data_IF_439200417971
#
_entry.id   IF_439200417971
#
_cell.length_a   1.000
_cell.length_b   1.000
_cell.length_c   1.000
_cell.angle_alpha   90.00
_cell.angle_beta   90.00
_cell.angle_gamma   90.00
#
_symmetry.space_group_name_H-M   'P 1'
#
loop_
_entity.id
_entity.type
_entity.pdbx_description
1 polymer ?
#
# COMPACT_ATOMS: atom_id res chain seq x y z
N UNK A 1 -14.96 11.43 13.24
CA UNK A 1 -14.00 11.20 12.20
C UNK A 1 -13.17 10.28 12.62
N UNK A 2 -12.65 8.75 12.09
CA UNK A 2 -12.21 7.80 12.54
C UNK A 2 -10.83 8.35 12.88
N UNK A 3 -9.61 7.50 13.37
CA UNK A 3 -8.24 7.89 13.68
C UNK A 3 -7.04 7.81 12.55
N UNK A 4 -6.26 8.39 11.88
CA UNK A 4 -5.76 8.17 10.69
C UNK A 4 -4.64 8.33 11.06
N UNK A 5 -3.79 7.32 10.08
CA UNK A 5 -2.70 6.53 10.73
C UNK A 5 -1.54 6.75 9.06
N UNK A 6 -0.34 6.63 8.70
CA UNK A 6 0.22 6.58 7.59
C UNK A 6 1.26 5.42 7.61
N UNK A 7 1.65 5.25 6.80
CA UNK A 7 3.19 4.03 6.31
C UNK A 7 3.22 4.40 5.45
N UNK A 8 4.85 4.12 4.71
CA UNK A 8 5.67 4.45 3.94
C UNK A 8 6.23 3.06 3.24
N UNK A 9 6.17 2.37 2.04
CA UNK A 9 6.24 0.94 1.88
C UNK A 9 7.43 2.03 0.49
N UNK A 10 8.72 1.11 0.87
CA UNK A 10 9.91 1.43 -0.70
C UNK A 10 10.16 0.13 -1.44
N UNK A 11 11.00 0.10 -2.44
CA UNK A 11 11.02 -1.27 -3.24
C UNK A 11 12.20 -1.43 -4.06
N UNK A 12 12.97 -1.60 -4.48
CA UNK A 12 13.71 -1.81 -5.57
C UNK A 12 12.51 -2.96 -6.82
N UNK A 13 12.16 -2.53 -7.42
CA UNK A 13 11.28 -3.27 -8.64
C UNK A 13 11.94 -3.80 -9.94
N UNK A 14 12.29 -5.01 -9.77
CA UNK A 14 12.62 -5.58 -11.68
C UNK A 14 11.59 -6.84 -11.58
N UNK A 15 10.19 -6.95 -11.24
CA UNK A 15 9.81 -7.89 -11.20
C UNK A 15 7.75 -7.57 -10.31
N UNK A 16 7.03 -8.16 -10.33
CA UNK A 16 6.22 -7.54 -9.39
C UNK A 16 6.44 -7.15 -8.29
N UNK A 17 6.81 -6.54 -7.60
CA UNK A 17 7.15 -6.39 -6.18
C UNK A 17 6.03 -5.37 -4.90
N UNK A 18 5.80 -5.72 -4.16
CA UNK A 18 4.40 -5.59 -3.50
C UNK A 18 5.17 -4.52 -1.94
N UNK A 19 4.97 -3.05 -2.79
CA UNK A 19 5.64 -1.91 -1.94
C UNK A 19 5.04 -1.67 -0.64
N UNK A 20 3.70 -2.09 -0.02
CA UNK A 20 3.27 -1.92 0.79
C UNK A 20 2.02 -2.68 1.16
N UNK A 21 1.88 -3.61 2.43
CA UNK A 21 0.26 -4.48 2.72
C UNK A 21 -0.21 -3.60 3.72
N UNK A 22 -1.30 -3.23 4.47
CA UNK A 22 -2.23 -3.08 5.77
C UNK A 22 -3.15 -4.03 5.62
N UNK A 23 -2.43 -4.61 6.63
CA UNK A 23 -3.59 -6.02 7.23
C UNK A 23 -4.77 -5.24 8.16
N UNK A 24 -5.90 -5.96 8.44
CA UNK A 24 -6.68 -5.70 9.74
C UNK A 24 -6.86 -6.16 10.70
N UNK A 25 -7.49 -5.63 11.46
CA UNK A 25 -7.60 -6.87 12.91
C UNK A 25 -9.23 -6.96 12.48
N UNK A 26 -9.34 -7.62 13.69
CA UNK A 26 -10.94 -8.24 14.11
C UNK A 26 -12.06 -7.22 14.47
N UNK A 27 -10.99 -6.02 15.04
CA UNK A 27 -11.89 -4.95 15.26
C UNK A 27 -12.05 -3.80 14.73
N UNK A 28 -11.01 -3.86 13.87
CA UNK A 28 -11.45 -2.49 12.53
C UNK A 28 -11.72 -3.13 11.15
N UNK A 29 -11.89 -2.07 10.61
CA UNK A 29 -11.63 -2.29 8.91
C UNK A 29 -11.04 -1.01 8.82
N UNK A 30 -10.23 -0.88 8.15
CA UNK A 30 -9.40 0.27 8.16
C UNK A 30 -10.09 0.84 6.56
N UNK A 31 -9.82 2.29 6.29
CA UNK A 31 -10.56 2.78 4.99
C UNK A 31 -9.26 3.36 4.12
N UNK A 32 -9.08 3.49 3.05
CA UNK A 32 -7.57 3.98 2.44
C UNK A 32 -8.25 5.27 2.04
N UNK A 33 -7.90 6.59 2.78
CA UNK A 33 -7.87 7.82 2.23
C UNK A 33 -7.33 8.64 0.98
N UNK A 34 -5.88 8.09 1.43
CA UNK A 34 -4.92 8.71 0.78
C UNK A 34 -3.68 7.73 0.26
N UNK A 35 -3.63 7.95 -1.44
CA UNK A 35 -2.60 6.84 -1.78
C UNK A 35 -1.22 7.95 -2.75
N UNK A 36 -0.43 7.74 -2.22
CA UNK A 36 0.80 8.49 -3.36
C UNK A 36 1.86 7.70 -3.71
N UNK A 37 2.22 7.54 -5.05
CA UNK A 37 3.11 6.53 -5.79
C UNK A 37 4.08 7.81 -6.37
N UNK A 38 5.76 7.48 -6.27
CA UNK A 38 6.43 7.88 -7.34
C UNK A 38 7.78 7.10 -7.31
N UNK A 39 9.01 7.42 -8.06
CA UNK A 39 10.12 7.01 -7.85
C UNK A 39 11.22 8.08 -7.14
N UNK A 40 11.52 7.00 -6.72
CA UNK A 40 12.84 7.33 -5.26
C UNK A 40 14.45 7.18 -5.96
N UNK A 41 14.49 7.04 -7.44
CA UNK A 41 15.68 7.51 -7.89
C UNK A 41 15.72 7.76 -9.36
N UNK A 42 16.87 8.74 -10.04
CA UNK A 42 17.12 8.99 -11.48
C UNK A 42 15.75 7.91 -11.54
N UNK A 43 14.70 8.45 -12.42
CA UNK A 43 13.83 8.18 -13.16
C UNK A 43 14.33 8.00 -14.87
N UNK A 44 13.78 7.09 -15.64
CA UNK A 44 13.58 6.56 -16.74
C UNK A 44 12.34 6.77 -17.58
N UNK A 45 12.58 7.13 -18.61
CA UNK A 45 11.18 6.96 -19.81
C UNK A 45 10.62 5.84 -19.89
N UNK A 46 10.10 5.16 -18.63
CA UNK A 46 9.86 3.96 -18.56
C UNK A 46 8.66 3.76 -18.05
N UNK A 47 7.85 3.00 -18.73
CA UNK A 47 6.24 2.38 -18.19
C UNK A 47 6.17 1.74 -17.16
N UNK A 48 5.49 2.02 -16.26
CA UNK A 48 4.75 1.23 -14.82
C UNK A 48 3.61 0.98 -14.54
N UNK A 49 3.11 -0.13 -14.08
CA UNK A 49 1.95 -0.21 -13.82
C UNK A 49 2.24 -1.21 -12.19
N UNK A 50 0.97 0.30 -11.53
CA UNK A 50 0.61 -0.52 -10.08
C UNK A 50 -0.62 -1.02 -10.26
N UNK A 51 -0.98 -1.68 -9.25
CA UNK A 51 -2.43 -1.86 -8.72
C UNK A 51 -2.35 -1.62 -7.59
N UNK A 52 -3.83 -1.26 -6.52
CA UNK A 52 -4.21 -1.83 -5.50
C UNK A 52 -5.25 -2.87 -5.50
N UNK A 53 -4.87 -3.67 -4.42
CA UNK A 53 -6.02 -4.71 -4.35
C UNK A 53 -6.19 -5.02 -2.93
N UNK A 54 -7.04 -6.19 -2.77
CA UNK A 54 -7.42 -6.87 -1.56
C UNK A 54 -7.03 -8.49 -2.04
N UNK A 55 -6.09 -8.76 -0.41
CA UNK A 55 -5.77 -9.88 -0.26
C UNK A 55 -6.48 -10.56 0.90
N UNK A 56 -6.18 -12.13 1.07
CA UNK A 56 -7.17 -12.62 2.51
C UNK A 56 -6.24 -13.11 3.18
N UNK A 57 -4.91 -13.50 2.95
CA UNK A 57 -3.52 -13.80 4.04
C UNK A 57 -2.33 -13.01 2.96
N UNK A 58 -1.58 -12.36 3.71
CA UNK A 58 -0.14 -11.75 3.34
C UNK A 58 0.71 -12.77 3.73
N UNK A 59 1.23 -13.68 2.78
CA UNK A 59 1.98 -15.09 3.59
C UNK A 59 3.48 -14.89 2.35
N UNK A 60 3.59 -13.27 1.87
CA UNK A 60 4.66 -12.73 2.23
C UNK A 60 6.09 -12.86 2.50
N UNK A 61 7.29 -12.45 2.34
CA UNK A 61 7.89 -12.29 3.36
C UNK A 61 8.61 -10.83 3.25
N UNK A 62 8.46 -10.21 4.36
CA UNK A 62 8.65 -8.92 4.38
C UNK A 62 9.12 -8.49 5.76
N UNK A 63 9.34 -6.82 5.98
CA UNK A 63 9.36 -6.47 6.91
C UNK A 63 8.39 -5.61 7.78
N UNK A 64 7.63 -6.08 9.08
CA UNK A 64 6.73 -5.12 9.74
C UNK A 64 7.73 -3.75 9.93
N UNK A 65 6.30 -2.61 9.84
CA UNK A 65 6.63 -1.57 9.80
C UNK A 65 5.70 -0.91 10.71
N UNK A 66 5.33 -0.35 11.46
CA UNK A 66 4.38 0.46 12.74
C UNK A 66 3.62 1.61 12.05
N UNK A 67 2.21 1.49 11.86
CA UNK A 67 2.23 2.68 11.68
C UNK A 67 2.32 4.12 12.58
N UNK A 68 2.35 5.39 11.87
CA UNK A 68 2.18 6.17 12.84
C UNK A 68 0.83 6.92 12.76
N UNK A 69 0.79 7.50 13.93
CA UNK A 69 -0.70 7.78 14.00
C UNK A 69 -0.46 9.46 13.65
N UNK A 70 -1.57 10.02 12.76
CA UNK A 70 -1.33 11.61 12.36
C UNK A 70 -1.95 12.20 13.20
N UNK A 71 -2.12 11.70 14.29
CA UNK A 71 -2.68 12.73 15.48
C UNK A 71 -1.72 12.48 16.54
N UNK A 72 -0.36 12.75 16.83
CA UNK A 72 0.34 12.11 18.18
C UNK A 72 -0.10 11.59 19.30
N UNK A 73 -1.24 12.25 19.70
CA UNK A 73 -1.86 11.70 20.84
C UNK A 73 -2.87 10.28 20.43
N UNK A 74 -3.06 10.07 19.25
CA UNK A 74 -3.81 8.65 19.20
C UNK A 74 -3.13 7.67 19.27
N UNK A 75 -3.68 6.52 20.03
CA UNK A 75 -3.04 4.98 20.08
C UNK A 75 -2.65 4.73 19.10
N UNK A 76 -1.77 3.50 19.27
CA UNK A 76 -1.02 2.68 17.93
C UNK A 76 -2.39 2.30 17.30
N UNK A 77 -1.84 1.88 15.83
CA UNK A 77 -2.92 1.23 15.08
C UNK A 77 -3.04 0.05 15.14
N UNK A 78 -4.19 -0.90 15.05
CA UNK A 78 -4.87 -1.79 15.45
C UNK A 78 -4.00 -2.99 13.96
N UNK A 79 -4.26 -1.95 13.04
CA UNK A 79 -3.61 -2.87 11.41
C UNK A 79 -2.46 -3.09 11.68
N UNK A 80 -1.88 -4.05 11.08
CA UNK A 80 -0.43 -4.48 11.10
C UNK A 80 0.24 -4.29 9.82
N UNK A 81 1.18 -3.49 9.54
CA UNK A 81 1.64 -3.27 8.41
C UNK A 81 3.01 -3.65 8.23
N UNK A 82 3.02 -3.97 6.77
CA UNK A 82 4.49 -5.01 6.33
C UNK A 82 4.93 -4.25 4.72
N UNK A 83 6.48 -3.61 4.84
CA UNK A 83 6.60 -3.30 3.70
C UNK A 83 8.07 -4.10 3.31
N UNK A 84 8.49 -3.43 1.78
CA UNK A 84 9.74 -3.96 1.63
C UNK A 84 9.62 -5.74 1.57
N UNK A 85 8.60 -6.08 0.50
CA UNK A 85 8.58 -7.40 0.51
C UNK A 85 9.56 -7.58 -0.44
N UNK A 86 10.27 -8.86 0.01
CA UNK A 86 11.46 -9.81 -0.81
C UNK A 86 10.56 -11.00 -1.77
N UNK A 87 9.48 -11.76 -0.85
CA UNK A 87 8.38 -12.36 -1.67
C UNK A 87 6.96 -12.01 -1.53
N UNK A 88 6.45 -12.41 -2.76
CA UNK A 88 4.97 -11.14 -3.33
C UNK A 88 3.67 -12.18 -2.19
N UNK A 89 2.51 -11.51 -1.47
CA UNK A 89 1.71 -12.56 -0.60
C UNK A 89 1.01 -13.53 -2.25
N UNK A 90 0.46 -14.53 -1.72
CA UNK A 90 0.02 -15.40 -2.54
C UNK A 90 -1.65 -15.75 -2.66
N UNK A 91 -2.09 -15.10 -2.26
CA UNK A 91 -3.27 -14.84 -1.89
C UNK A 91 -4.33 -13.73 -2.06
N UNK A 92 -4.16 -12.93 -3.89
CA UNK A 92 -4.47 -11.86 -4.27
C UNK A 92 -6.27 -12.06 -4.68
N UNK A 93 -7.07 -11.30 -4.21
CA UNK A 93 -8.72 -11.28 -4.40
C UNK A 93 -8.79 -10.56 -5.46
N UNK A 94 -9.86 -9.19 -4.95
CA UNK A 94 -10.17 -8.11 -5.92
C UNK A 94 -8.83 -6.91 -6.45
N UNK A 95 -8.62 -6.69 -7.57
CA UNK A 95 -7.79 -5.62 -7.87
C UNK A 95 -9.10 -4.49 -7.62
N UNK A 96 -8.47 -3.24 -6.94
CA UNK A 96 -9.25 -2.31 -6.95
C UNK A 96 -9.31 -0.74 -7.53
N UNK A 97 -7.89 -0.71 -7.47
CA UNK A 97 -6.99 0.34 -8.71
C UNK A 97 -6.28 -0.04 -9.58
N UNK A 98 -6.44 0.50 -10.57
CA UNK A 98 -4.74 0.29 -11.49
C UNK A 98 -4.47 1.52 -11.97
N UNK A 99 -3.12 2.11 -11.98
CA UNK A 99 -2.35 3.19 -12.47
C UNK A 99 -1.05 2.67 -13.41
N UNK A 100 -1.51 2.94 -14.87
CA UNK A 100 -0.53 3.03 -15.50
C UNK A 100 0.11 4.82 -15.79
N UNK A 101 1.45 4.65 -15.17
CA UNK A 101 2.68 5.51 -15.25
C UNK A 101 3.99 6.09 -15.49
N UNK A 102 4.20 6.36 -16.69
CA UNK A 102 5.83 6.38 -16.13
C UNK A 102 6.52 6.64 -15.07
N UNK A 103 7.50 6.16 -14.89
CA UNK A 103 8.54 6.41 -13.60
C UNK A 103 8.94 8.12 -13.08
N UNK A 104 8.76 9.05 -14.30
CA UNK A 104 8.65 10.33 -14.00
C UNK A 104 7.72 10.80 -13.36
N UNK A 105 6.53 10.34 -13.52
CA UNK A 105 5.35 10.87 -12.62
C UNK A 105 5.39 10.32 -11.67
N UNK A 106 4.49 11.41 -10.93
CA UNK A 106 3.81 11.33 -9.52
C UNK A 106 2.61 10.76 -9.39
N UNK A 107 1.97 10.10 -9.02
CA UNK A 107 0.35 9.58 -8.86
C UNK A 107 -0.28 10.05 -7.33
N UNK A 108 -1.08 10.47 -7.38
CA UNK A 108 -1.79 11.05 -5.83
C UNK A 108 -3.35 10.05 -6.23
N UNK A 109 -4.11 9.58 -5.69
CA UNK A 109 -5.31 9.21 -5.55
C UNK A 109 -6.32 9.47 -4.09
N UNK A 110 -6.79 10.77 -3.86
CA UNK A 110 -7.69 10.85 -2.81
C UNK A 110 -8.91 10.40 -2.77
N UNK A 111 -9.42 9.77 -1.81
CA UNK A 111 -10.40 9.47 -1.43
C UNK A 111 -11.65 10.61 -0.94
N UNK A 112 -13.17 10.82 -1.80
CA UNK A 112 -14.08 11.46 -1.08
C UNK A 112 -14.36 11.31 0.25
N UNK A 113 -14.73 11.98 0.85
CA UNK A 113 -15.27 11.56 2.13
C UNK A 113 -16.17 10.00 2.35
N UNK A 114 -15.88 9.21 3.06
CA UNK A 114 -16.57 8.18 3.54
C UNK A 114 -16.41 7.65 2.34
N UNK A 115 -16.16 7.48 1.21
CA UNK A 115 -15.57 6.69 -0.09
C UNK A 115 -14.26 5.99 -0.39
N UNK A 116 -13.30 5.86 1.06
CA UNK A 116 -11.87 4.91 0.55
C UNK A 116 -12.21 3.78 0.22
N UNK A 117 -11.25 2.85 -0.10
CA UNK A 117 -10.83 1.49 -0.53
C UNK A 117 -10.81 0.66 1.17
N UNK A 118 -12.18 -0.12 1.23
CA UNK A 118 -12.45 -0.53 2.64
C UNK A 118 -11.68 -2.50 2.74
N UNK A 119 -10.59 -2.85 3.66
CA UNK A 119 -10.86 -3.91 4.06
C UNK A 119 -11.52 -4.58 5.01
N UNK A 120 -11.56 -6.05 4.90
CA UNK A 120 -12.57 -6.49 5.87
C UNK A 120 -12.11 -6.75 6.98
N UNK A 121 -12.85 -6.83 7.90
CA UNK A 121 -13.11 -6.81 9.12
C UNK A 121 -12.30 -8.46 9.94
N UNK A 122 -10.98 -8.99 9.37
CA UNK A 122 -10.12 -10.07 9.56
C UNK A 122 -9.38 -9.83 9.44
N UNK A 123 -8.27 -10.37 10.66
CA UNK A 123 -7.04 -10.43 10.78
C UNK A 123 -5.99 -10.65 9.54
N UNK A 124 -6.30 -11.06 8.88
CA UNK A 124 -5.01 -11.89 7.46
C UNK A 124 -5.67 -11.01 6.36
N UNK A 125 -7.01 -10.72 6.33
CA UNK A 125 -7.11 -9.67 5.28
C UNK A 125 -6.89 -8.25 5.26
N UNK A 126 -6.74 -7.93 4.49
CA UNK A 126 -6.06 -6.79 3.70
C UNK A 126 -6.08 -5.71 2.40
N UNK A 127 -5.47 -4.86 2.18
CA UNK A 127 -5.13 -4.65 1.26
C UNK A 127 -3.43 -4.47 0.77
N UNK A 128 -3.15 -4.53 -0.23
CA UNK A 128 -1.44 -4.03 -0.73
C UNK A 128 -1.43 -3.32 -2.10
N UNK A 129 -0.48 -2.34 -2.26
CA UNK A 129 -0.14 -1.62 -3.10
C UNK A 129 1.24 -2.21 -4.19
N UNK A 130 1.11 -2.52 -5.20
CA UNK A 130 2.01 -3.22 -5.51
C UNK A 130 2.53 -2.49 -6.80
N UNK A 131 4.06 -2.62 -7.58
CA UNK A 131 4.73 -2.38 -8.90
C UNK A 131 4.26 -4.31 -9.75
N UNK A 132 3.37 -3.91 -10.73
CA UNK A 132 3.21 -5.16 -11.49
C UNK A 132 4.43 -5.41 -12.84
N UNK A 133 5.16 -4.51 -13.31
CA UNK A 133 6.25 -4.92 -13.97
C UNK A 133 6.98 -3.32 -14.22
N UNK A 134 8.29 -3.12 -14.08
CA UNK A 134 9.46 -2.11 -14.35
C UNK A 134 9.99 -2.27 -15.53
N UNK A 135 9.65 -1.67 -17.00
CA UNK A 135 11.40 -2.07 -17.40
C UNK A 135 12.62 -1.29 -17.42
N UNK A 136 13.29 -2.03 -16.33
CA UNK A 136 14.48 -1.23 -15.97
C UNK A 136 14.33 -1.36 -14.26
N UNK A 137 15.50 -1.44 -13.35
CA UNK A 137 15.41 -1.51 -11.67
C UNK A 137 15.01 0.09 -11.64
N UNK A 138 14.25 -0.02 -10.50
CA UNK A 138 13.65 1.65 -10.78
C UNK A 138 12.92 1.05 -8.75
N UNK A 139 13.37 2.55 -7.70
CA UNK A 139 12.98 2.17 -6.44
C UNK A 139 11.48 3.42 -6.56
N UNK A 140 9.95 2.14 -6.65
CA UNK A 140 9.13 2.36 -6.19
C UNK A 140 8.70 3.36 -4.67
N UNK A 141 8.65 4.31 -4.33
CA UNK A 141 7.82 4.44 -3.31
C UNK A 141 6.28 4.64 -2.87
N UNK A 142 5.58 4.41 -2.26
CA UNK A 142 4.49 4.74 -1.66
C UNK A 142 4.40 4.83 -0.24
N UNK A 143 3.07 6.07 -0.52
CA UNK A 143 2.68 6.71 1.18
C UNK A 143 1.44 6.09 1.05
N UNK A 144 0.27 5.76 1.81
CA UNK A 144 -1.01 5.49 2.67
C UNK A 144 -1.18 6.32 3.81
N UNK A 145 -2.37 6.56 3.50
CA UNK A 145 -2.77 6.94 5.08
C UNK A 145 -4.39 6.24 4.65
N UNK A 146 -4.68 6.05 6.30
CA UNK A 146 -5.85 5.13 6.11
C UNK A 146 -6.55 5.72 7.24
N UNK A 147 -7.88 5.62 7.42
CA UNK A 147 -9.07 5.87 8.90
C UNK A 147 -9.16 4.53 9.13
N UNK A 148 -9.12 4.23 11.03
CA UNK A 148 -9.76 3.43 11.83
C UNK A 148 -10.45 3.78 12.73
#
# INVERSE_FOLDING_TARGET
MGRLYTDQGSNAVEATETLITVQSATTIKPELQDLVVGCGVTPGDQATLFDLYRFTVDDGTASASTPEPLDPDDPASLATCQVTHSAEPNTIGAILLVVPLHQRATFRWVAAPGRGFKANNVATEGWGFRSLTATGTAVHNCTMIWEE
#
